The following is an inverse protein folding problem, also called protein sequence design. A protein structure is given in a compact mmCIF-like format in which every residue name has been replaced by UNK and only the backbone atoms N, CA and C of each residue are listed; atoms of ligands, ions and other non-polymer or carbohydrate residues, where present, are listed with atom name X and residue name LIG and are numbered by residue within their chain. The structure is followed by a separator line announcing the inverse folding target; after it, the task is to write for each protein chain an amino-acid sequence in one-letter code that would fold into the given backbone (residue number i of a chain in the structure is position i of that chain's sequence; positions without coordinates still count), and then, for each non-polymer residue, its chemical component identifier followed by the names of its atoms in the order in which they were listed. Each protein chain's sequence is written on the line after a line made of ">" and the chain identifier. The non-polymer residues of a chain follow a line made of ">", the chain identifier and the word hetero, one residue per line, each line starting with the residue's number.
data_IF_092852809089
#
_entry.id   IF_092852809089
#
_cell.length_a   1.000
_cell.length_b   1.000
_cell.length_c   1.000
_cell.angle_alpha   90.00
_cell.angle_beta   90.00
_cell.angle_gamma   90.00
#
_symmetry.space_group_name_H-M   'P 1'
#
loop_
_entity.id
_entity.type
_entity.pdbx_description
1 polymer ?
#
# COMPACT_ATOMS: atom_id res chain seq x y z
N UNK A 1 -26.45 -19.50 -50.90
CA UNK A 1 -26.35 -18.95 -49.54
C UNK A 1 -26.55 -19.47 -48.48
N UNK A 2 -25.71 -19.80 -47.89
CA UNK A 2 -25.90 -19.68 -46.22
C UNK A 2 -24.64 -18.95 -45.42
N UNK A 3 -24.82 -17.96 -45.43
CA UNK A 3 -23.66 -17.27 -44.34
C UNK A 3 -24.22 -17.47 -42.83
N UNK A 4 -23.40 -18.10 -41.83
CA UNK A 4 -23.14 -17.80 -40.76
C UNK A 4 -21.75 -17.80 -40.29
N UNK A 5 -21.18 -16.14 -39.57
CA UNK A 5 -19.98 -16.20 -39.31
C UNK A 5 -20.52 -16.84 -37.68
N UNK A 6 -19.82 -17.88 -37.05
CA UNK A 6 -19.65 -17.76 -35.89
C UNK A 6 -18.97 -16.77 -35.09
N UNK A 7 -19.68 -15.66 -34.33
CA UNK A 7 -18.91 -15.41 -32.87
C UNK A 7 -18.13 -15.65 -32.59
N UNK A 8 -17.36 -16.14 -32.80
CA UNK A 8 -16.02 -16.57 -31.60
C UNK A 8 -15.92 -15.56 -30.45
N UNK A 9 -16.66 -15.98 -28.78
CA UNK A 9 -16.94 -15.34 -27.70
C UNK A 9 -15.25 -14.77 -27.49
N UNK A 10 -14.80 -13.62 -27.95
CA UNK A 10 -13.23 -13.08 -26.83
C UNK A 10 -13.79 -13.04 -25.28
N UNK A 11 -13.25 -13.87 -24.60
CA UNK A 11 -12.70 -14.12 -23.05
C UNK A 11 -11.71 -13.11 -22.97
N UNK A 12 -12.07 -11.85 -22.87
CA UNK A 12 -11.26 -10.83 -22.21
C UNK A 12 -10.54 -11.47 -21.04
N UNK A 13 -9.50 -12.56 -20.65
CA UNK A 13 -9.05 -12.36 -19.46
C UNK A 13 -8.75 -11.10 -18.97
N UNK A 14 -9.31 -10.80 -17.68
CA UNK A 14 -9.37 -9.87 -16.82
C UNK A 14 -7.94 -9.88 -16.23
N UNK A 15 -6.66 -9.62 -16.40
CA UNK A 15 -5.50 -10.06 -15.42
C UNK A 15 -6.08 -9.46 -14.24
N UNK A 16 -6.52 -9.84 -13.54
CA UNK A 16 -6.77 -9.48 -11.81
C UNK A 16 -5.40 -9.43 -11.10
N UNK A 17 -4.52 -8.36 -11.67
CA UNK A 17 -3.75 -8.04 -10.98
C UNK A 17 -3.82 -8.37 -9.55
N UNK A 18 -3.48 -9.20 -8.78
CA UNK A 18 -3.76 -9.28 -7.32
C UNK A 18 -2.41 -7.96 -6.64
N UNK A 19 -2.88 -6.81 -6.48
CA UNK A 19 -2.26 -6.25 -5.56
C UNK A 19 -1.79 -6.66 -3.97
N UNK A 20 -1.17 -7.61 -3.70
CA UNK A 20 -0.73 -7.80 -2.05
C UNK A 20 -0.59 -6.40 -1.84
N UNK A 21 -2.19 -6.21 -0.64
CA UNK A 21 -2.18 -5.12 0.01
C UNK A 21 -0.94 -5.61 1.11
N UNK A 22 0.50 -4.57 1.59
CA UNK A 22 1.50 -4.60 2.18
C UNK A 22 1.12 -4.25 3.47
N UNK A 23 0.19 -4.68 4.52
CA UNK A 23 -0.05 -3.93 5.84
C UNK A 23 0.55 -2.89 6.10
N UNK A 24 0.69 -1.78 6.50
CA UNK A 24 1.96 -0.95 6.65
C UNK A 24 2.38 -1.36 8.19
N UNK A 25 3.36 -1.52 8.31
CA UNK A 25 4.12 -1.36 10.33
C UNK A 25 4.27 -0.28 10.77
N UNK A 26 4.18 -0.31 11.98
CA UNK A 26 4.43 1.09 13.05
C UNK A 26 6.02 0.68 13.07
N UNK A 27 6.36 2.06 12.72
CA UNK A 27 8.41 1.91 12.43
C UNK A 27 8.37 2.61 14.06
N UNK A 28 7.84 2.07 15.01
CA UNK A 28 8.46 2.15 16.62
C UNK A 28 7.97 1.56 17.10
N UNK A 29 6.86 0.76 16.92
CA UNK A 29 6.17 -1.02 17.90
C UNK A 29 6.30 -2.06 16.89
N UNK A 30 6.91 -1.74 15.81
CA UNK A 30 6.71 -3.11 14.99
C UNK A 30 4.81 -3.77 14.38
N UNK A 31 4.26 -2.92 14.89
CA UNK A 31 3.07 -3.84 14.99
C UNK A 31 1.99 -3.18 13.47
N UNK A 32 1.06 -3.79 13.07
CA UNK A 32 0.46 -3.93 11.83
C UNK A 32 -0.15 -2.90 12.52
N UNK A 33 -0.45 -1.57 11.13
CA UNK A 33 -1.18 -0.52 11.66
C UNK A 33 -2.30 -1.12 11.10
N UNK A 34 -3.35 -0.35 11.99
CA UNK A 34 -4.73 -0.16 11.30
C UNK A 34 -5.13 0.51 10.20
N UNK A 35 -4.94 0.36 8.85
CA UNK A 35 -5.21 1.08 7.92
C UNK A 35 -7.02 1.50 7.47
N UNK A 36 -7.81 1.19 8.63
CA UNK A 36 -9.17 1.50 8.05
C UNK A 36 -9.14 2.75 8.87
N UNK A 37 -8.64 3.20 10.07
CA UNK A 37 -7.69 4.60 10.87
C UNK A 37 -7.02 5.47 9.88
N UNK A 38 -7.26 6.60 10.14
CA UNK A 38 -6.04 7.57 10.06
C UNK A 38 -5.14 7.40 10.84
N UNK A 39 -4.10 7.40 10.24
CA UNK A 39 -2.86 6.81 11.12
C UNK A 39 -1.05 8.13 10.62
N UNK A 40 -1.28 8.35 11.64
CA UNK A 40 0.29 9.34 11.57
C UNK A 40 1.55 8.56 10.29
N UNK A 41 2.10 10.01 9.59
CA UNK A 41 2.80 9.67 8.77
C UNK A 41 4.15 10.36 8.66
N UNK A 42 5.36 10.26 8.92
CA UNK A 42 6.43 11.29 9.01
C UNK A 42 7.14 10.69 7.83
N UNK A 43 7.36 12.22 7.14
CA UNK A 43 8.74 11.97 5.80
C UNK A 43 9.82 12.21 6.49
N UNK A 44 11.35 11.16 6.11
CA UNK A 44 12.33 11.60 6.23
C UNK A 44 13.40 11.82 5.15
N UNK A 45 14.24 12.86 4.87
CA UNK A 45 14.98 12.84 3.82
C UNK A 45 16.50 12.48 4.44
N UNK A 46 16.89 11.10 3.36
CA UNK A 46 18.38 10.69 4.40
C UNK A 46 19.34 11.38 3.51
N UNK A 47 20.64 11.59 3.81
CA UNK A 47 21.72 11.93 3.24
C UNK A 47 22.07 12.14 1.52
N UNK A 48 21.33 10.65 1.39
CA UNK A 48 21.82 10.23 0.15
C UNK A 48 20.59 10.91 -0.83
N UNK A 49 19.72 11.58 -0.30
CA UNK A 49 18.55 12.38 -0.72
C UNK A 49 17.55 11.36 -1.19
N UNK A 50 17.56 9.63 -0.49
CA UNK A 50 16.76 9.14 -0.24
C UNK A 50 14.86 9.55 0.66
N UNK A 51 14.04 9.77 0.00
CA UNK A 51 12.77 9.76 1.14
C UNK A 51 12.40 8.26 2.02
N UNK A 52 12.44 8.25 3.15
CA UNK A 52 11.53 6.99 3.87
C UNK A 52 10.44 7.60 4.32
N UNK A 53 9.06 6.85 4.19
CA UNK A 53 7.92 7.50 5.21
C UNK A 53 8.14 6.61 5.99
N UNK A 54 7.80 6.92 7.49
CA UNK A 54 7.69 6.44 9.05
C UNK A 54 6.25 6.23 9.10
N UNK A 55 5.59 4.89 9.63
CA UNK A 55 4.18 5.17 9.43
C UNK A 55 3.92 4.77 11.41
N UNK A 56 3.03 5.11 12.14
CA UNK A 56 2.99 4.65 13.25
C UNK A 56 1.54 4.77 13.72
N UNK A 57 0.99 3.84 14.32
CA UNK A 57 -0.24 3.37 14.66
C UNK A 57 -1.10 4.23 15.67
N UNK A 58 -0.36 5.77 16.49
CA UNK A 58 -0.54 6.37 17.20
C UNK A 58 0.25 7.49 17.26
N UNK A 59 -0.13 8.63 17.39
CA UNK A 59 1.06 10.31 17.95
C UNK A 59 1.84 9.26 19.03
N UNK A 60 1.27 8.53 19.63
CA UNK A 60 2.59 8.27 20.87
C UNK A 60 3.76 7.94 20.58
N UNK A 61 3.60 6.60 19.60
CA UNK A 61 4.65 6.11 18.85
C UNK A 61 5.25 7.22 17.85
N UNK A 62 4.57 8.03 17.37
CA UNK A 62 5.41 8.92 16.45
C UNK A 62 6.22 10.16 17.30
N UNK A 63 5.35 10.08 18.51
CA UNK A 63 6.38 10.99 19.50
C UNK A 63 7.52 10.55 20.57
N UNK A 64 7.08 9.26 20.70
CA UNK A 64 8.30 8.59 21.36
C UNK A 64 9.05 7.93 20.14
N UNK A 65 9.27 7.86 18.80
CA UNK A 65 10.16 8.23 18.07
C UNK A 65 10.99 9.07 17.94
N UNK A 66 10.03 10.42 17.13
CA UNK A 66 10.50 11.58 17.22
C UNK A 66 11.64 12.27 18.29
N UNK A 67 11.53 11.73 19.37
CA UNK A 67 12.52 11.89 20.91
C UNK A 67 13.86 11.68 20.94
N UNK A 68 13.94 10.57 19.59
CA UNK A 68 15.72 9.50 19.60
C UNK A 68 16.49 10.49 18.96
#
# INVERSE_FOLDING_TARGET
>A
MNDTPGMEKRDGRRDVTITRSVTPVCSHCDRPIDTTAWYPIVTETKEDGSVVLHSFCDETCQAAWSRQ
#
